data_IF_423482119526
#
_entry.id   IF_423482119526
#
_cell.length_a   1.000
_cell.length_b   1.000
_cell.length_c   1.000
_cell.angle_alpha   90.00
_cell.angle_beta   90.00
_cell.angle_gamma   90.00
#
_symmetry.space_group_name_H-M   'P 1'
#
loop_
_entity.id
_entity.type
_entity.pdbx_description
1 polymer ?
#
# COMPACT_ATOMS: atom_id res chain seq x y z
N UNK A 1 37.27 -0.65 -15.12
CA UNK A 1 36.59 -0.87 -16.68
C UNK A 1 35.49 -0.38 -15.74
N UNK A 2 34.82 0.76 -16.36
CA UNK A 2 33.32 0.60 -16.24
C UNK A 2 32.70 0.02 -16.81
N UNK A 3 31.56 -1.03 -16.40
CA UNK A 3 30.63 -1.54 -17.32
C UNK A 3 29.65 -0.77 -17.64
N UNK A 4 29.62 -0.85 -19.39
CA UNK A 4 28.71 -0.18 -20.04
C UNK A 4 27.10 0.00 -19.54
N UNK A 5 26.60 0.46 -19.30
CA UNK A 5 25.23 0.50 -18.81
C UNK A 5 24.72 0.06 -20.12
N UNK A 6 23.64 -0.94 -20.36
CA UNK A 6 23.07 -1.58 -20.81
C UNK A 6 21.60 -0.68 -20.87
N UNK A 7 21.86 -0.28 -21.79
CA UNK A 7 19.66 0.76 -21.66
C UNK A 7 18.54 0.20 -21.45
N UNK A 8 18.65 -1.18 -21.44
CA UNK A 8 17.39 -1.78 -21.45
C UNK A 8 17.35 -2.22 -19.47
N UNK A 9 17.83 -1.66 -19.14
CA UNK A 9 18.28 -2.38 -17.63
C UNK A 9 17.24 -1.19 -16.34
N UNK A 10 16.76 0.17 -16.71
CA UNK A 10 16.61 0.55 -16.19
C UNK A 10 15.34 0.81 -16.78
N UNK A 11 14.73 0.24 -17.16
CA UNK A 11 13.23 0.40 -17.74
C UNK A 11 11.67 0.92 -16.64
N UNK A 12 11.13 1.64 -17.16
CA UNK A 12 9.63 1.99 -16.08
C UNK A 12 8.78 1.00 -16.09
N UNK A 13 8.46 0.29 -15.55
CA UNK A 13 7.63 -0.67 -15.58
C UNK A 13 6.15 -0.75 -14.38
N UNK A 14 5.37 -1.47 -15.28
CA UNK A 14 3.87 -1.82 -14.14
C UNK A 14 4.09 -2.79 -13.16
N UNK A 15 3.87 -2.28 -12.22
CA UNK A 15 4.23 -4.00 -11.34
C UNK A 15 2.98 -3.86 -10.46
N UNK A 16 2.84 -5.23 -9.99
CA UNK A 16 1.68 -5.25 -8.80
C UNK A 16 2.51 -6.24 -8.03
N UNK A 17 1.94 -5.75 -6.67
CA UNK A 17 2.31 -6.79 -5.46
C UNK A 17 0.49 -7.10 -5.04
N UNK A 18 0.29 -8.34 -4.79
CA UNK A 18 -0.79 -8.87 -3.82
C UNK A 18 -0.56 -9.91 -2.33
N UNK A 19 -1.36 -9.36 -1.88
CA UNK A 19 -1.34 -10.37 -0.39
C UNK A 19 -2.48 -10.46 -0.75
N UNK A 20 -2.49 -12.14 0.09
CA UNK A 20 -3.53 -12.93 0.25
C UNK A 20 -3.39 -13.39 1.53
N UNK A 21 -4.43 -13.23 2.63
CA UNK A 21 -4.35 -13.93 3.95
C UNK A 21 -5.09 -15.22 3.68
N UNK A 22 -4.63 -16.50 4.13
CA UNK A 22 -5.91 -17.53 4.13
C UNK A 22 -6.43 -17.84 5.53
N UNK A 23 -5.24 -17.88 6.16
CA UNK A 23 -5.83 -18.03 7.69
C UNK A 23 -5.13 -16.99 8.73
N UNK A 24 -5.39 -16.45 9.89
CA UNK A 24 -4.30 -16.53 11.32
C UNK A 24 -5.20 -17.40 12.19
N UNK A 25 -3.95 -17.93 12.92
CA UNK A 25 -4.48 -18.26 14.89
C UNK A 25 -3.66 -17.52 15.64
N UNK A 26 -4.52 -17.11 16.44
CA UNK A 26 -4.06 -16.73 17.62
C UNK A 26 -4.37 -17.59 18.83
N UNK A 27 -3.36 -17.06 20.16
CA UNK A 27 -3.33 -18.07 20.91
C UNK A 27 -4.70 -17.51 21.93
N UNK A 28 -5.46 -18.54 22.47
CA UNK A 28 -6.91 -17.95 23.42
C UNK A 28 -6.71 -17.48 24.51
N UNK A 29 -5.61 -17.13 24.82
CA UNK A 29 -5.13 -15.76 25.97
C UNK A 29 -5.12 -14.73 25.52
N UNK A 30 -4.75 -14.51 24.15
CA UNK A 30 -4.34 -13.02 23.44
C UNK A 30 -6.16 -12.75 22.65
N UNK A 31 -6.09 -11.66 23.70
CA UNK A 31 -7.68 -11.28 22.91
C UNK A 31 -7.18 -10.12 21.86
N UNK A 32 -8.42 -10.57 20.27
CA UNK A 32 -8.23 -9.86 19.36
C UNK A 32 -10.06 -10.53 18.74
N UNK A 33 -11.04 -9.19 18.68
CA UNK A 33 -12.52 -9.38 18.53
C UNK A 33 -12.39 -8.87 17.05
N UNK A 34 -12.08 -7.96 16.47
CA UNK A 34 -12.13 -7.18 15.02
C UNK A 34 -10.79 -7.64 14.17
N UNK A 35 -10.27 -8.56 14.29
CA UNK A 35 -8.95 -8.55 13.49
C UNK A 35 -8.87 -7.67 11.96
N UNK A 36 -7.80 -6.99 12.22
CA UNK A 36 -7.40 -6.64 10.55
C UNK A 36 -5.87 -7.04 10.03
N UNK A 37 -5.14 -7.61 9.29
CA UNK A 37 -3.95 -7.53 8.97
C UNK A 37 -3.53 -6.51 7.86
N UNK A 38 -2.55 -5.43 8.65
CA UNK A 38 -1.77 -4.22 7.55
C UNK A 38 -0.29 -4.91 7.24
N UNK A 39 -0.49 -4.86 6.20
CA UNK A 39 0.95 -4.65 5.46
C UNK A 39 1.64 -3.60 4.89
N UNK A 40 2.55 -3.18 5.02
CA UNK A 40 3.36 -3.07 4.38
C UNK A 40 4.49 -3.03 3.51
N UNK A 41 4.49 -2.60 2.57
CA UNK A 41 5.57 -2.94 1.47
C UNK A 41 6.44 -1.19 1.31
N UNK A 42 8.26 -1.40 1.46
CA UNK A 42 8.93 -0.58 1.37
C UNK A 42 8.23 0.75 2.24
N UNK A 43 8.02 2.01 0.96
CA UNK A 43 7.85 3.32 1.31
C UNK A 43 6.23 3.41 1.39
N UNK A 44 5.72 2.52 0.51
CA UNK A 44 4.09 2.31 0.03
C UNK A 44 3.25 2.95 1.45
N UNK A 45 2.01 3.44 0.78
CA UNK A 45 1.02 3.14 2.02
C UNK A 45 0.84 2.13 2.83
N UNK A 46 0.53 1.89 4.35
CA UNK A 46 0.08 0.66 4.61
C UNK A 46 -1.22 0.16 4.00
N UNK A 47 -1.66 -0.87 3.61
CA UNK A 47 -2.87 -1.43 3.32
C UNK A 47 -3.72 -2.71 4.34
N UNK A 48 -4.38 -2.08 4.75
CA UNK A 48 -5.89 -3.19 5.61
C UNK A 48 -6.42 -4.19 4.75
N UNK A 49 -6.31 -5.31 5.28
CA UNK A 49 -7.25 -6.41 4.71
C UNK A 49 -8.12 -6.72 5.87
N UNK A 50 -9.00 -6.17 6.29
CA UNK A 50 -10.05 -6.30 7.40
C UNK A 50 -10.85 -7.65 7.12
N UNK A 51 -10.97 -8.64 8.53
CA UNK A 51 -11.47 -9.91 8.24
C UNK A 51 -13.02 -10.01 8.24
N UNK A 52 -13.53 -8.70 8.63
CA UNK A 52 -14.99 -8.43 8.47
C UNK A 52 -15.08 -6.95 7.64
N UNK A 53 -16.31 -7.12 6.96
CA UNK A 53 -16.66 -5.81 5.97
C UNK A 53 -16.70 -4.80 6.57
N UNK A 54 -16.64 -3.63 6.37
CA UNK A 54 -16.67 -2.20 6.59
C UNK A 54 -17.56 -2.33 7.29
N UNK A 55 -19.13 -2.88 6.69
CA UNK A 55 -20.29 -2.65 7.39
C UNK A 55 -20.77 -3.31 8.55
N UNK A 56 -19.93 -4.29 8.77
CA UNK A 56 -20.20 -4.94 9.83
C UNK A 56 -19.40 -4.46 11.09
N UNK A 57 -18.51 -4.39 11.01
CA UNK A 57 -17.63 -3.96 11.77
C UNK A 57 -18.23 -2.24 12.41
N UNK A 58 -18.58 -1.06 11.17
CA UNK A 58 -19.01 -0.28 11.69
C UNK A 58 -20.70 -0.25 12.21
N UNK A 59 -21.06 -1.84 12.49
CA UNK A 59 -22.26 -2.07 12.96
C UNK A 59 -22.03 -2.67 14.00
N UNK A 60 -21.18 -3.27 14.39
CA UNK A 60 -20.15 -3.72 16.09
C UNK A 60 -20.23 -2.80 16.77
N UNK A 61 -19.59 -1.49 16.26
CA UNK A 61 -19.16 -0.34 16.92
C UNK A 61 -20.35 0.19 17.40
N UNK A 62 -21.62 0.05 16.32
CA UNK A 62 -22.64 0.84 16.59
C UNK A 62 -23.56 0.03 17.85
N UNK A 63 -23.70 -0.78 17.88
CA UNK A 63 -24.22 -1.91 18.34
C UNK A 63 -23.33 -2.05 19.95
N UNK A 64 -21.96 -1.97 19.92
CA UNK A 64 -21.02 -1.52 21.39
C UNK A 64 -21.64 0.07 21.96
N UNK A 65 -21.60 1.13 21.34
CA UNK A 65 -22.36 2.03 21.40
C UNK A 65 -23.81 2.38 22.25
N UNK A 66 -24.66 1.27 21.89
CA UNK A 66 -26.14 1.23 22.28
C UNK A 66 -26.06 0.33 23.84
N UNK A 67 -24.66 -0.68 23.60
CA UNK A 67 -24.81 -1.07 24.95
C UNK A 67 -23.22 -1.25 25.63
N UNK A 68 -22.95 -0.34 26.17
CA UNK A 68 -21.52 0.20 26.53
C UNK A 68 -21.22 -1.47 27.61
N UNK A 69 -22.22 -1.59 28.17
CA UNK A 69 -22.04 -2.76 29.72
C UNK A 69 -21.47 -4.21 28.87
N UNK A 70 -22.17 -4.55 27.90
CA UNK A 70 -22.15 -5.83 27.20
C UNK A 70 -20.57 -6.09 26.63
N UNK A 71 -19.59 -6.91 27.00
CA UNK A 71 -18.45 -7.46 26.86
C UNK A 71 -18.27 -7.33 25.22
N UNK A 72 -17.31 -6.96 24.31
CA UNK A 72 -17.20 -7.69 22.86
C UNK A 72 -17.32 -8.87 22.42
N UNK A 73 -16.70 -9.72 23.61
CA UNK A 73 -16.72 -11.22 23.35
C UNK A 73 -18.27 -11.42 23.34
N UNK A 74 -19.25 -10.87 24.37
CA UNK A 74 -20.42 -11.45 24.40
C UNK A 74 -21.33 -10.33 22.95
N UNK A 75 -20.99 -9.20 22.89
CA UNK A 75 -21.85 -9.27 21.49
C UNK A 75 -21.12 -9.71 20.06
N UNK A 76 -20.05 -10.41 20.16
CA UNK A 76 -20.17 -10.70 18.72
C UNK A 76 -20.02 -12.25 19.12
N UNK A 77 -20.08 -13.27 20.24
CA UNK A 77 -20.38 -14.34 19.84
C UNK A 77 -22.34 -14.40 20.18
N UNK A 78 -22.74 -13.64 19.96
CA UNK A 78 -24.67 -13.74 19.89
C UNK A 78 -24.68 -13.51 18.58
N UNK A 79 -23.81 -12.98 17.38
CA UNK A 79 -24.55 -12.27 16.12
C UNK A 79 -23.32 -13.28 15.19
N UNK A 80 -22.50 -14.17 15.18
CA UNK A 80 -21.71 -14.85 14.27
C UNK A 80 -21.19 -15.91 14.67
N UNK A 81 -21.49 -16.92 13.29
CA UNK A 81 -21.33 -18.71 14.08
C UNK A 81 -19.50 -18.42 13.73
N UNK A 82 -18.93 -17.69 12.75
CA UNK A 82 -17.29 -17.95 12.26
C UNK A 82 -16.51 -17.57 13.28
N UNK A 83 -16.97 -16.60 14.77
CA UNK A 83 -16.77 -16.25 15.74
C UNK A 83 -16.55 -17.62 16.65
N UNK A 84 -17.85 -18.15 16.80
CA UNK A 84 -17.94 -19.47 17.73
C UNK A 84 -17.12 -20.43 17.35
N UNK A 85 -16.86 -20.49 15.94
CA UNK A 85 -15.82 -21.54 15.63
C UNK A 85 -14.08 -21.28 15.87
N UNK A 86 -13.60 -20.36 16.34
CA UNK A 86 -13.04 -20.04 16.66
C UNK A 86 -12.09 -20.17 18.02
N UNK A 87 -11.46 -21.45 17.86
CA UNK A 87 -10.17 -21.56 19.21
C UNK A 87 -9.09 -20.67 18.32
N UNK A 88 -9.43 -19.54 18.57
CA UNK A 88 -8.27 -18.63 18.28
C UNK A 88 -8.17 -18.53 16.85
N UNK A 89 -8.81 -18.96 15.58
CA UNK A 89 -7.90 -19.38 14.37
C UNK A 89 -9.80 -18.61 13.46
N UNK A 90 -9.19 -18.02 12.60
CA UNK A 90 -9.75 -17.09 11.92
C UNK A 90 -9.36 -16.84 10.20
N UNK A 91 -10.43 -17.51 9.22
CA UNK A 91 -10.12 -18.27 7.96
C UNK A 91 -10.48 -16.74 6.93
N UNK A 92 -9.54 -15.61 6.97
CA UNK A 92 -9.69 -14.79 6.19
C UNK A 92 -9.95 -14.95 4.53
N UNK A 93 -9.14 -15.18 3.87
CA UNK A 93 -9.59 -16.06 2.88
C UNK A 93 -9.69 -14.55 1.55
N UNK A 94 -8.94 -13.55 2.21
CA UNK A 94 -8.80 -12.63 1.57
C UNK A 94 -8.03 -11.51 1.45
N UNK A 95 -7.61 -10.63 0.20
CA UNK A 95 -6.24 -9.88 -0.09
C UNK A 95 -6.44 -8.79 -0.73
N UNK A 96 -5.42 -8.00 -0.65
CA UNK A 96 -5.41 -6.63 -1.42
C UNK A 96 -4.31 -7.00 -2.31
N UNK A 97 -4.38 -5.88 -3.53
CA UNK A 97 -3.57 -5.27 -4.50
C UNK A 97 -3.10 -3.99 -4.60
N UNK A 98 -1.17 -3.77 -4.82
CA UNK A 98 -1.33 -2.97 -4.91
C UNK A 98 -0.76 -2.53 -6.47
N UNK A 99 -1.03 -1.95 -7.33
CA UNK A 99 -0.94 -1.86 -8.73
C UNK A 99 -0.10 -0.61 -8.45
N UNK A 100 1.61 0.14 -9.17
CA UNK A 100 2.18 0.91 -8.86
C UNK A 100 3.45 0.67 -10.46
N UNK A 101 3.89 1.84 -10.50
CA UNK A 101 5.07 2.39 -11.43
C UNK A 101 6.09 2.67 -10.76
N UNK A 102 7.17 1.69 -11.03
CA UNK A 102 8.77 1.45 -10.64
C UNK A 102 9.67 0.96 -11.49
N UNK A 103 11.00 1.61 -11.52
CA UNK A 103 11.98 1.01 -12.18
C UNK A 103 12.39 -0.47 -11.51
N UNK A 104 12.32 -1.50 -12.20
CA UNK A 104 11.99 -3.46 -11.78
C UNK A 104 13.74 -3.25 -11.01
N UNK A 105 14.52 -2.92 -11.66
CA UNK A 105 16.17 -2.66 -11.08
C UNK A 105 15.94 -2.47 -9.48
N UNK A 106 15.58 -1.00 -9.45
CA UNK A 106 15.10 -0.38 -8.40
C UNK A 106 14.47 -1.26 -7.45
N UNK A 107 13.14 -1.73 -7.59
CA UNK A 107 12.55 -2.42 -6.64
C UNK A 107 13.28 -4.12 -6.32
N UNK A 108 14.00 -4.69 -7.19
CA UNK A 108 14.59 -5.85 -6.84
C UNK A 108 15.56 -5.48 -5.42
N UNK A 109 16.43 -4.72 -5.91
CA UNK A 109 17.56 -3.98 -5.00
C UNK A 109 16.84 -4.00 -3.87
N UNK A 110 15.76 -3.01 -3.38
CA UNK A 110 15.31 -2.77 -1.90
C UNK A 110 14.68 -4.33 -1.78
N UNK A 111 13.68 -5.11 -1.95
CA UNK A 111 13.26 -6.33 -1.55
C UNK A 111 14.26 -7.28 -1.59
N UNK A 112 15.74 -7.28 -2.23
CA UNK A 112 16.37 -8.45 -1.56
C UNK A 112 16.60 -7.86 0.01
N UNK A 113 16.83 -7.01 0.74
CA UNK A 113 17.32 -6.69 1.95
C UNK A 113 15.97 -6.21 2.83
N UNK A 114 14.92 -5.13 2.37
CA UNK A 114 13.96 -5.28 3.09
C UNK A 114 12.69 -6.00 2.97
N UNK A 115 11.89 -6.49 4.19
CA UNK A 115 10.86 -7.44 4.05
C UNK A 115 9.60 -6.51 4.19
N UNK A 116 8.62 -7.29 3.62
CA UNK A 116 7.09 -6.83 3.48
C UNK A 116 7.14 -7.24 5.31
N UNK A 117 6.41 -6.30 5.84
CA UNK A 117 6.03 -5.98 7.39
C UNK A 117 4.40 -6.04 7.36
N UNK A 118 4.53 -6.98 8.10
CA UNK A 118 2.52 -7.84 8.53
C UNK A 118 2.26 -7.12 9.66
N UNK A 119 1.16 -6.71 9.76
CA UNK A 119 1.18 -5.97 11.10
C UNK A 119 -0.60 -6.93 11.51
N UNK A 120 -0.96 -7.56 12.51
CA UNK A 120 -2.49 -7.87 12.99
C UNK A 120 -2.67 -6.58 14.01
N UNK A 121 -3.96 -6.32 13.92
CA UNK A 121 -4.52 -5.14 14.64
C UNK A 121 -5.92 -6.04 14.83
N UNK A 122 -6.09 -5.35 16.29
CA UNK A 122 -8.03 -5.52 16.48
C UNK A 122 -8.05 -3.89 16.35
N UNK A 123 -9.87 -3.78 15.29
CA UNK A 123 -9.79 -2.77 15.13
C UNK A 123 -11.34 -2.09 15.99
N UNK A 124 -11.23 -3.06 17.49
CA UNK A 124 -11.72 -1.78 18.64
C UNK A 124 -11.73 -1.32 18.54
N UNK A 125 -12.71 0.05 18.74
CA UNK A 125 -12.32 1.57 19.09
C UNK A 125 -13.04 1.50 20.48
N UNK A 126 -12.43 1.55 21.47
CA UNK A 126 -12.90 1.73 22.72
C UNK A 126 -12.80 2.58 23.77
N UNK A 127 -12.11 3.76 22.67
CA UNK A 127 -12.03 5.38 23.49
C UNK A 127 -12.74 6.38 22.55
N UNK A 128 -12.43 7.48 23.04
CA UNK A 128 -12.77 8.91 21.44
C UNK A 128 -11.63 8.90 21.06
N UNK A 129 -10.68 7.82 21.03
CA UNK A 129 -9.26 8.50 20.30
C UNK A 129 -9.27 7.55 19.07
N UNK A 130 -10.54 6.80 18.67
CA UNK A 130 -10.87 5.82 16.87
C UNK A 130 -9.17 4.99 16.76
N UNK A 131 -8.52 4.55 18.11
CA UNK A 131 -7.10 3.78 17.98
C UNK A 131 -7.27 2.74 17.62
N UNK A 132 -6.77 1.86 16.70
CA UNK A 132 -6.72 0.31 16.83
C UNK A 132 -5.84 -0.07 17.40
N UNK A 133 -5.93 -1.14 18.21
CA UNK A 133 -4.80 -2.03 18.90
C UNK A 133 -3.97 -3.05 18.44
N UNK A 134 -2.59 -2.64 18.49
CA UNK A 134 -2.02 -3.97 17.73
C UNK A 134 -1.60 -4.82 18.79
N UNK A 135 -1.67 -6.19 17.87
CA UNK A 135 -1.40 -7.44 18.58
C UNK A 135 -0.29 -7.88 18.39
N UNK A 136 -0.16 -8.22 17.03
CA UNK A 136 1.18 -8.71 16.96
C UNK A 136 1.77 -8.29 15.45
N UNK A 137 2.85 -9.03 15.04
CA UNK A 137 3.50 -8.71 13.45
C UNK A 137 4.37 -9.65 13.10
N UNK A 138 4.39 -9.94 11.81
CA UNK A 138 5.69 -10.76 11.21
C UNK A 138 5.82 -10.52 10.11
N UNK A 139 7.32 -10.25 9.78
CA UNK A 139 8.40 -10.14 8.78
C UNK A 139 8.40 -11.19 7.45
N UNK A 140 8.08 -10.80 6.41
CA UNK A 140 8.22 -12.07 4.97
C UNK A 140 9.10 -11.15 4.56
N UNK A 141 10.41 -12.30 4.17
CA UNK A 141 11.26 -12.24 3.41
C UNK A 141 10.70 -12.01 1.83
N UNK A 142 11.20 -10.98 0.91
CA UNK A 142 10.74 -11.15 -0.35
C UNK A 142 11.83 -11.27 -1.72
N UNK A 143 13.23 -11.55 -0.89
CA UNK A 143 14.44 -12.01 -1.29
C UNK A 143 14.52 -13.20 -2.71
N UNK A 144 13.95 -14.61 -2.47
CA UNK A 144 13.94 -15.28 -3.02
C UNK A 144 12.68 -15.35 -4.46
N UNK A 145 11.29 -14.45 -3.76
CA UNK A 145 10.80 -13.96 -4.76
C UNK A 145 10.87 -13.40 -5.58
N UNK A 146 11.38 -11.99 -5.34
CA UNK A 146 12.21 -11.47 -6.09
C UNK A 146 13.41 -11.69 -7.06
N UNK A 147 13.58 -12.59 -6.68
CA UNK A 147 14.99 -13.10 -7.23
C UNK A 147 14.46 -14.15 -8.76
N UNK A 148 13.47 -15.10 -8.41
CA UNK A 148 13.14 -15.57 -9.03
C UNK A 148 11.94 -14.88 -10.35
N UNK A 149 11.55 -13.56 -9.76
CA UNK A 149 11.13 -12.81 -10.83
C UNK A 149 12.00 -11.99 -11.88
N UNK A 150 12.82 -11.69 -11.04
CA UNK A 150 14.03 -11.05 -12.34
C UNK A 150 14.77 -12.21 -12.97
N UNK A 151 15.08 -13.36 -12.79
CA UNK A 151 15.07 -14.66 -13.65
C UNK A 151 14.14 -14.88 -14.67
N UNK A 152 12.77 -14.88 -14.44
CA UNK A 152 12.12 -14.94 -15.41
C UNK A 152 11.99 -13.72 -16.61
N UNK A 153 11.94 -12.22 -15.83
CA UNK A 153 12.21 -11.00 -16.90
C UNK A 153 13.37 -11.70 -18.04
N UNK A 154 14.47 -11.90 -17.34
CA UNK A 154 15.90 -12.10 -18.07
C UNK A 154 15.65 -12.79 -19.03
N UNK A 155 14.78 -14.17 -18.38
CA UNK A 155 14.84 -15.18 -19.81
C UNK A 155 13.32 -14.67 -20.84
N UNK A 156 12.49 -13.91 -20.37
CA UNK A 156 11.36 -14.13 -21.11
C UNK A 156 11.34 -12.35 -21.69
N UNK A 157 11.82 -11.32 -21.42
CA UNK A 157 11.95 -9.94 -21.53
C UNK A 157 10.99 -8.89 -20.79
N UNK A 158 11.34 -7.75 -20.95
CA UNK A 158 10.55 -6.71 -20.33
C UNK A 158 9.29 -6.43 -20.56
N UNK A 159 8.77 -7.49 -22.16
CA UNK A 159 7.51 -6.53 -22.17
C UNK A 159 6.26 -7.90 -22.37
N UNK A 160 6.78 -8.86 -22.12
CA UNK A 160 6.33 -10.51 -21.14
C UNK A 160 5.39 -9.95 -20.09
N UNK A 161 4.00 -10.19 -19.81
CA UNK A 161 3.99 -10.16 -18.94
C UNK A 161 4.12 -11.34 -17.53
N UNK A 162 4.52 -11.20 -16.70
CA UNK A 162 5.01 -12.40 -15.73
C UNK A 162 4.28 -12.61 -14.02
N UNK A 163 4.18 -13.38 -13.74
CA UNK A 163 3.10 -13.57 -12.12
C UNK A 163 4.28 -15.12 -11.54
N UNK A 164 4.57 -14.75 -10.46
CA UNK A 164 5.31 -15.46 -9.49
C UNK A 164 5.04 -15.12 -7.87
N UNK A 165 4.86 -16.29 -7.32
CA UNK A 165 3.94 -16.40 -6.15
C UNK A 165 4.96 -17.41 -5.21
N UNK A 166 5.12 -16.67 -3.93
CA UNK A 166 5.44 -17.56 -2.51
C UNK A 166 4.30 -17.33 -1.40
N UNK A 167 3.99 -18.66 -1.11
CA UNK A 167 3.22 -18.77 0.13
C UNK A 167 4.37 -18.96 1.37
N UNK A 168 3.74 -18.39 2.46
CA UNK A 168 4.52 -18.21 3.75
C UNK A 168 3.45 -18.77 4.73
N UNK A 169 4.15 -19.17 5.91
CA UNK A 169 3.84 -19.96 7.15
C UNK A 169 4.88 -18.82 8.17
N UNK A 170 3.93 -17.88 8.80
CA UNK A 170 4.46 -17.16 9.92
C UNK A 170 4.19 -16.95 11.19
N UNK A 171 5.01 -17.10 12.37
CA UNK A 171 4.91 -16.50 13.09
C UNK A 171 4.47 -15.58 13.69
N UNK A 172 3.30 -14.97 14.62
CA UNK A 172 3.05 -13.53 15.16
C UNK A 172 3.27 -13.39 16.30
N UNK A 173 4.39 -12.19 16.37
CA UNK A 173 4.81 -11.92 17.81
C UNK A 173 4.19 -10.24 18.22
N UNK A 174 3.94 -10.47 19.82
CA UNK A 174 3.70 -8.86 20.07
C UNK A 174 4.75 -8.23 20.49
N UNK A 175 4.55 -7.09 21.48
CA UNK A 175 5.66 -5.85 21.35
C UNK A 175 7.00 -6.36 21.92
N UNK A 176 6.44 -7.53 22.89
CA UNK A 176 7.26 -8.28 23.92
C UNK A 176 8.57 -9.37 23.23
N UNK A 177 8.30 -9.58 22.00
CA UNK A 177 8.58 -11.06 21.00
C UNK A 177 7.78 -12.42 21.67
N UNK A 178 7.24 -12.04 22.21
CA UNK A 178 6.51 -13.52 22.54
C UNK A 178 5.37 -13.96 21.42
N UNK A 179 5.62 -15.24 21.03
CA UNK A 179 4.92 -15.93 20.11
C UNK A 179 3.45 -15.71 20.44
N UNK A 180 2.27 -15.17 20.07
CA UNK A 180 1.18 -15.19 20.02
C UNK A 180 0.27 -15.99 18.98
N UNK A 181 0.98 -16.88 17.95
CA UNK A 181 0.22 -17.34 17.18
C UNK A 181 0.74 -17.49 16.17
N UNK A 182 0.21 -17.75 14.59
CA UNK A 182 0.22 -17.76 13.32
C UNK A 182 -0.48 -17.23 12.28
N UNK A 183 0.39 -16.74 11.11
CA UNK A 183 -0.57 -16.55 9.99
C UNK A 183 -0.04 -17.13 8.80
N UNK A 184 -0.80 -17.57 8.00
CA UNK A 184 -0.82 -17.99 6.49
C UNK A 184 -0.90 -17.08 5.43
N UNK A 185 0.39 -16.54 4.66
CA UNK A 185 0.46 -15.50 3.72
C UNK A 185 1.00 -15.80 2.69
N UNK A 186 -0.02 -15.61 1.15
CA UNK A 186 0.45 -16.05 -0.04
C UNK A 186 0.76 -14.37 -0.87
N UNK A 187 2.09 -14.34 -1.28
CA UNK A 187 2.74 -13.13 -1.96
C UNK A 187 2.65 -13.17 -3.17
N UNK A 188 2.01 -12.59 -4.07
CA UNK A 188 2.63 -12.55 -5.73
C UNK A 188 2.85 -11.02 -6.20
N UNK A 189 3.87 -11.10 -6.82
CA UNK A 189 4.04 -10.27 -7.62
C UNK A 189 4.08 -10.38 -9.25
N UNK A 190 3.32 -9.37 -10.05
CA UNK A 190 3.30 -9.38 -10.77
C UNK A 190 3.86 -8.31 -12.28
N UNK A 191 4.54 -8.66 -13.04
CA UNK A 191 5.53 -7.72 -13.96
C UNK A 191 4.07 -7.73 -15.32
N UNK A 192 3.75 -6.40 -15.65
CA UNK A 192 3.17 -6.17 -16.47
C UNK A 192 4.08 -5.65 -17.76
N UNK A 193 4.91 -5.38 -17.89
CA UNK A 193 6.24 -4.38 -18.64
C UNK A 193 5.24 -3.28 -18.95
N UNK A 194 6.32 -2.71 -20.00
CA UNK A 194 6.34 -1.59 -20.61
C UNK A 194 5.06 -1.03 -21.53
N UNK A 195 4.47 -2.03 -21.84
CA UNK A 195 3.54 -1.84 -22.83
C UNK A 195 2.09 -1.40 -22.26
N UNK A 196 1.49 -2.44 -21.47
CA UNK A 196 0.58 -1.75 -20.59
C UNK A 196 0.82 -0.72 -20.31
N UNK A 197 1.94 -0.10 -19.77
CA UNK A 197 2.08 1.20 -19.05
C UNK A 197 1.17 2.44 -19.50
N UNK A 198 1.71 2.31 -21.39
CA UNK A 198 1.15 2.73 -22.34
C UNK A 198 -0.20 3.13 -22.73
N UNK A 199 -0.95 1.91 -22.24
CA UNK A 199 -2.54 1.43 -22.44
C UNK A 199 -2.86 2.09 -21.27
N UNK A 200 -2.47 2.10 -19.94
CA UNK A 200 -2.89 3.26 -18.70
C UNK A 200 -2.36 4.57 -18.59
N UNK A 201 -3.41 5.30 -19.51
CA UNK A 201 -3.08 6.51 -18.83
C UNK A 201 -3.49 7.65 -17.51
N UNK A 202 -4.80 7.16 -16.72
CA UNK A 202 -5.11 7.22 -15.63
C UNK A 202 -3.76 6.99 -14.69
N UNK A 203 -2.74 6.14 -14.82
CA UNK A 203 -1.95 6.05 -13.92
C UNK A 203 -0.87 7.32 -13.98
N UNK A 204 -0.77 7.63 -14.86
CA UNK A 204 0.25 8.83 -15.32
C UNK A 204 -0.46 10.26 -14.02
N UNK A 205 1.08 10.65 -13.54
CA UNK A 205 0.72 11.43 -11.95
C UNK A 205 0.52 12.76 -12.82
N UNK A 206 -0.53 12.81 -13.53
CA UNK A 206 -1.05 14.48 -14.43
C UNK A 206 -1.29 15.31 -13.55
N UNK A 207 -1.07 16.05 -12.10
CA UNK A 207 -0.95 16.78 -10.81
C UNK A 207 0.61 17.46 -10.37
N UNK A 208 1.62 17.96 -11.50
CA UNK A 208 2.61 19.03 -11.36
C UNK A 208 2.76 19.46 -12.86
N UNK A 209 2.48 19.31 -13.31
CA UNK A 209 3.00 20.60 -15.08
C UNK A 209 1.92 21.64 -15.38
N UNK A 210 0.78 21.86 -14.35
CA UNK A 210 0.08 22.68 -14.53
C UNK A 210 0.34 24.42 -14.19
N UNK A 211 1.76 24.42 -13.06
CA UNK A 211 2.43 25.50 -12.13
C UNK A 211 3.82 26.01 -13.15
N UNK A 212 4.16 25.63 -13.90
CA UNK A 212 5.16 25.95 -14.98
C UNK A 212 4.78 26.73 -16.28
N UNK A 213 3.47 26.12 -16.30
CA UNK A 213 2.91 27.18 -17.82
C UNK A 213 2.25 28.59 -17.92
N UNK A 214 1.93 28.71 -16.06
CA UNK A 214 1.62 30.08 -15.80
C UNK A 214 2.48 30.63 -15.36
N UNK A 215 4.25 30.81 -15.07
CA UNK A 215 4.99 31.30 -14.85
C UNK A 215 5.30 31.77 -16.34
N UNK A 216 5.62 31.32 -17.50
CA UNK A 216 6.16 31.62 -18.38
C UNK A 216 5.38 32.34 -19.43
N UNK A 217 3.82 32.57 -19.12
CA UNK A 217 2.65 33.40 -19.70
C UNK A 217 3.02 34.51 -19.19
N UNK A 218 3.32 34.66 -17.73
CA UNK A 218 3.02 36.03 -16.68
C UNK A 218 4.37 37.13 -17.42
N UNK A 219 5.38 36.73 -17.47
CA UNK A 219 6.81 37.52 -17.69
C UNK A 219 6.70 37.99 -19.24
N UNK A 220 5.93 37.35 -19.99
CA UNK A 220 6.44 37.93 -21.28
C UNK A 220 5.23 39.04 -21.85
N UNK A 221 4.11 39.31 -21.10
CA UNK A 221 3.28 40.34 -20.96
C UNK A 221 3.53 41.68 -20.45
N UNK A 222 4.48 41.78 -19.37
CA UNK A 222 4.83 42.95 -18.81
C UNK A 222 6.16 43.69 -19.76
N UNK A 223 6.87 43.40 -20.98
CA UNK A 223 7.51 44.16 -21.72
C UNK A 223 7.19 44.70 -22.46
N UNK A 224 5.66 44.70 -23.02
CA UNK A 224 5.38 45.31 -24.48
C UNK A 224 4.50 46.68 -23.81
N UNK A 225 4.26 47.26 -22.78
CA UNK A 225 3.63 48.17 -22.25
C UNK A 225 4.34 49.50 -21.47
N UNK A 226 5.24 50.18 -21.97
CA UNK A 226 5.70 51.43 -21.71
C UNK A 226 6.45 51.95 -23.01
N UNK A 227 5.16 52.68 -24.28
CA UNK A 227 5.48 53.45 -24.92
C UNK A 227 3.88 54.15 -25.64
N UNK A 228 4.26 55.23 -25.37
CA UNK A 228 2.96 56.55 -25.58
C UNK A 228 1.89 56.61 -24.31
N UNK A 229 1.57 57.97 -23.98
CA UNK A 229 1.34 58.93 -24.61
C UNK A 229 1.69 60.55 -23.97
N UNK A 230 2.20 60.92 -24.67
CA UNK A 230 1.22 62.53 -24.49
C UNK A 230 2.38 63.58 -25.16
N UNK A 231 1.93 64.40 -26.70
CA UNK A 231 2.86 65.66 -26.97
C UNK A 231 1.34 66.33 -27.06
N UNK A 232 1.22 67.62 -26.80
CA UNK A 232 2.60 68.68 -27.39
C UNK A 232 2.83 70.19 -26.83
N UNK A 233 3.63 70.81 -27.65
CA UNK A 233 3.11 72.26 -28.04
C UNK A 233 4.17 73.20 -26.82
N UNK A 234 5.33 73.56 -27.27
CA UNK A 234 5.88 74.99 -27.74
C UNK A 234 6.16 75.55 -26.88
N UNK A 235 7.86 76.13 -26.35
CA UNK A 235 8.17 77.39 -26.33
C UNK A 235 7.76 78.36 -25.64
N UNK A 236 8.95 78.94 -24.82
CA UNK A 236 9.25 79.64 -24.61
C UNK A 236 9.91 80.73 -23.28
N UNK A 237 11.17 80.25 -23.06
CA UNK A 237 11.96 81.17 -21.98
C UNK A 237 11.65 82.19 -21.34
N UNK A 238 11.54 82.48 -20.07
CA UNK A 238 13.10 82.61 -19.28
C UNK A 238 12.84 82.23 -17.93
#
# INVERSE_FOLDING_TARGET
>A
MPETMTQNENLLSLLSIEVLISHVHIDLNIECHLPCVVFRLLDYPAVSIPYFDQWQTEEFHNLKKDHPNISWRQLLSDQFYELRSANGKFNFKRGKSCLFKNYFKTLYRHLLNVPLFILLIDQINNDDTNKSHFIGSCNVKLNELIEILNQSILKNGNDIPLVEQQTFHCKLFNLMGTNIGTCDIAVRFCHYGTTILTQLPMLDDEQVIETEKKVQITTTKKKDNESSVISPLTDTIV
#
